data_IF_896469019463
#
_entry.id   IF_896469019463
#
_cell.length_a   1.000
_cell.length_b   1.000
_cell.length_c   1.000
_cell.angle_alpha   90.00
_cell.angle_beta   90.00
_cell.angle_gamma   90.00
#
_symmetry.space_group_name_H-M   'P 1'
#
loop_
_entity.id
_entity.type
_entity.pdbx_description
1 polymer ?
2 non-polymer ?
3 water ?
#
# COMPACT_ATOMS: atom_id res chain seq x y z
N UNK A 2 -6.74 -22.88 28.37
CA UNK A 2 -7.78 -22.33 29.22
C UNK A 2 -8.57 -21.25 28.46
N UNK A 3 -7.86 -20.25 27.94
CA UNK A 3 -8.49 -19.16 27.20
C UNK A 3 -8.43 -19.47 25.71
N UNK A 4 -9.58 -19.43 25.06
CA UNK A 4 -9.70 -19.70 23.64
C UNK A 4 -10.09 -18.42 22.92
N UNK A 5 -9.31 -18.03 21.91
CA UNK A 5 -9.61 -16.86 21.10
C UNK A 5 -9.60 -17.28 19.62
N UNK A 6 -10.28 -16.48 18.81
CA UNK A 6 -10.38 -16.75 17.38
C UNK A 6 -9.78 -15.59 16.58
N UNK A 7 -9.29 -15.91 15.40
CA UNK A 7 -8.63 -14.97 14.52
C UNK A 7 -9.00 -15.21 13.06
N UNK A 8 -9.09 -14.16 12.28
CA UNK A 8 -9.46 -14.27 10.88
C UNK A 8 -8.30 -14.30 9.89
N UNK A 9 -8.43 -15.12 8.88
CA UNK A 9 -7.46 -15.20 7.80
C UNK A 9 -8.22 -15.58 6.56
N UNK A 10 -7.87 -15.05 5.39
CA UNK A 10 -6.76 -14.14 5.25
C UNK A 10 -5.52 -14.73 4.61
N UNK A 11 -5.61 -15.89 3.99
CA UNK A 11 -4.41 -16.45 3.39
C UNK A 11 -4.39 -17.39 2.19
N UNK A 12 -3.32 -17.27 1.44
CA UNK A 12 -3.03 -18.09 0.27
C UNK A 12 -2.46 -19.35 0.88
N UNK A 13 -2.14 -20.36 0.07
CA UNK A 13 -1.61 -21.57 0.64
C UNK A 13 -0.28 -21.47 1.36
N UNK A 14 0.76 -20.85 0.80
CA UNK A 14 1.99 -20.78 1.58
C UNK A 14 1.86 -19.81 2.75
N UNK A 15 1.17 -18.69 2.55
CA UNK A 15 1.06 -17.69 3.61
C UNK A 15 0.20 -18.19 4.77
N UNK A 16 -0.75 -19.09 4.52
CA UNK A 16 -1.55 -19.63 5.61
C UNK A 16 -0.85 -20.78 6.31
N UNK A 17 -0.09 -21.59 5.57
CA UNK A 17 0.68 -22.64 6.22
C UNK A 17 1.73 -22.06 7.16
N UNK A 18 2.31 -20.91 6.81
CA UNK A 18 3.26 -20.26 7.70
C UNK A 18 2.54 -19.70 8.93
N UNK A 19 1.33 -19.18 8.75
CA UNK A 19 0.57 -18.71 9.91
C UNK A 19 0.30 -19.85 10.88
N UNK A 20 0.06 -21.05 10.36
CA UNK A 20 -0.20 -22.20 11.23
C UNK A 20 1.02 -22.53 12.07
N UNK A 21 2.21 -22.50 11.47
CA UNK A 21 3.44 -22.70 12.23
C UNK A 21 3.62 -21.61 13.28
N UNK A 22 3.34 -20.35 12.91
CA UNK A 22 3.48 -19.26 13.87
C UNK A 22 2.57 -19.45 15.06
N UNK A 23 1.33 -19.89 14.83
CA UNK A 23 0.40 -20.13 15.92
C UNK A 23 0.86 -21.31 16.77
N UNK A 24 1.48 -22.32 16.16
CA UNK A 24 2.11 -23.40 16.92
C UNK A 24 3.15 -22.84 17.88
N UNK A 25 4.09 -22.06 17.36
CA UNK A 25 5.13 -21.48 18.22
C UNK A 25 4.52 -20.62 19.31
N UNK A 26 3.48 -19.86 18.98
CA UNK A 26 2.79 -19.04 19.99
C UNK A 26 2.21 -19.92 21.11
N UNK A 27 1.63 -21.06 20.74
CA UNK A 27 1.01 -21.93 21.75
C UNK A 27 2.07 -22.56 22.66
N UNK A 28 3.28 -22.79 22.15
CA UNK A 28 4.37 -23.28 22.99
C UNK A 28 4.76 -22.25 24.04
N UNK A 29 4.74 -20.96 23.68
CA UNK A 29 5.11 -19.93 24.63
C UNK A 29 3.94 -19.54 25.53
N UNK A 30 2.71 -19.76 25.07
CA UNK A 30 1.50 -19.47 25.84
C UNK A 30 0.63 -20.72 25.81
N UNK A 31 0.90 -21.70 26.68
CA UNK A 31 0.11 -22.94 26.66
C UNK A 31 -1.32 -22.77 27.16
N UNK A 32 -1.60 -21.72 27.93
CA UNK A 32 -2.96 -21.47 28.41
C UNK A 32 -3.85 -20.79 27.38
N UNK A 33 -3.35 -20.50 26.18
CA UNK A 33 -4.11 -19.80 25.15
C UNK A 33 -4.16 -20.67 23.90
N UNK A 34 -5.37 -20.91 23.41
CA UNK A 34 -5.59 -21.62 22.16
C UNK A 34 -6.13 -20.65 21.12
N UNK A 35 -5.59 -20.72 19.91
CA UNK A 35 -5.98 -19.83 18.83
C UNK A 35 -6.64 -20.67 17.75
N UNK A 36 -7.78 -20.20 17.26
CA UNK A 36 -8.57 -20.88 16.24
C UNK A 36 -8.71 -19.94 15.06
N UNK A 37 -8.38 -20.41 13.86
CA UNK A 37 -8.47 -19.60 12.66
C UNK A 37 -9.87 -19.71 12.09
N UNK A 38 -10.53 -18.57 11.90
CA UNK A 38 -11.84 -18.51 11.26
C UNK A 38 -11.61 -18.28 9.77
N UNK A 39 -11.91 -19.25 8.91
CA UNK A 39 -11.66 -19.07 7.48
C UNK A 39 -12.46 -17.92 6.91
N UNK A 40 -11.84 -17.18 5.99
CA UNK A 40 -12.35 -15.92 5.51
C UNK A 40 -12.24 -15.86 3.99
N UNK A 41 -13.17 -15.20 3.32
CA UNK A 41 -13.12 -15.11 1.85
C UNK A 41 -11.84 -14.45 1.38
N UNK A 42 -11.28 -14.96 0.28
CA UNK A 42 -10.05 -14.40 -0.24
C UNK A 42 -10.28 -13.04 -0.87
N UNK A 43 -11.49 -12.77 -1.36
CA UNK A 43 -11.80 -11.46 -1.93
C UNK A 43 -11.85 -10.41 -0.83
N UNK A 44 -11.22 -9.26 -1.09
CA UNK A 44 -11.24 -8.17 -0.11
C UNK A 44 -12.65 -7.63 0.07
N UNK A 45 -13.43 -7.57 -1.02
CA UNK A 45 -14.79 -7.04 -0.95
C UNK A 45 -15.73 -7.99 -0.25
N UNK A 46 -15.75 -9.26 -0.67
CA UNK A 46 -16.60 -10.28 -0.06
C UNK A 46 -16.37 -10.45 1.43
N UNK A 47 -15.31 -9.84 1.97
CA UNK A 47 -14.90 -9.98 3.35
C UNK A 47 -15.07 -8.71 4.17
N UNK A 48 -15.11 -7.55 3.50
CA UNK A 48 -15.40 -6.30 4.20
C UNK A 48 -16.82 -6.29 4.74
N UNK A 49 -17.77 -6.84 3.99
CA UNK A 49 -19.15 -6.93 4.47
C UNK A 49 -19.31 -8.02 5.52
N UNK A 50 -18.44 -9.03 5.50
CA UNK A 50 -18.50 -10.09 6.50
C UNK A 50 -18.26 -9.53 7.89
N UNK A 51 -17.27 -8.64 8.03
CA UNK A 51 -16.93 -8.07 9.34
C UNK A 51 -18.02 -7.14 9.85
N UNK A 52 -18.54 -6.28 8.97
CA UNK A 52 -19.61 -5.36 9.37
C UNK A 52 -20.80 -6.13 9.92
N UNK A 53 -21.01 -7.35 9.43
CA UNK A 53 -22.00 -8.25 10.03
C UNK A 53 -21.65 -8.61 11.47
N UNK A 54 -20.37 -8.91 11.74
CA UNK A 54 -19.94 -9.22 13.09
C UNK A 54 -20.19 -8.06 14.05
N UNK A 55 -20.00 -6.82 13.57
CA UNK A 55 -20.25 -5.64 14.37
C UNK A 55 -21.66 -5.07 14.17
N UNK A 56 -22.36 -5.47 13.12
CA UNK A 56 -23.80 -5.25 13.09
C UNK A 56 -24.42 -5.93 14.30
N UNK A 57 -24.28 -7.25 14.36
CA UNK A 57 -24.83 -8.08 15.41
C UNK A 57 -23.95 -8.14 16.66
N UNK A 58 -22.78 -7.48 16.64
CA UNK A 58 -21.95 -7.36 17.83
C UNK A 58 -21.48 -8.69 18.41
N UNK A 59 -20.99 -9.57 17.56
CA UNK A 59 -20.57 -10.89 18.00
C UNK A 59 -19.36 -10.81 18.92
N UNK A 60 -19.26 -11.79 19.81
CA UNK A 60 -18.07 -11.95 20.64
C UNK A 60 -16.90 -12.54 19.86
N UNK A 61 -17.18 -13.22 18.75
CA UNK A 61 -16.15 -13.75 17.87
C UNK A 61 -16.34 -13.16 16.48
N UNK A 62 -15.24 -12.91 15.76
CA UNK A 62 -13.84 -13.20 16.13
C UNK A 62 -13.23 -12.17 17.06
N UNK A 63 -12.18 -12.57 17.77
CA UNK A 63 -11.50 -11.69 18.70
C UNK A 63 -10.39 -10.88 18.03
N UNK A 64 -9.65 -11.48 17.10
CA UNK A 64 -8.54 -10.83 16.43
C UNK A 64 -8.91 -10.66 14.97
N UNK A 65 -8.96 -9.40 14.52
CA UNK A 65 -9.38 -9.08 13.17
C UNK A 65 -8.16 -8.78 12.29
N UNK A 66 -8.09 -9.45 11.15
CA UNK A 66 -7.12 -9.09 10.11
C UNK A 66 -7.78 -8.08 9.18
N UNK A 67 -7.26 -6.85 9.19
CA UNK A 67 -7.91 -5.73 8.51
C UNK A 67 -7.02 -5.17 7.42
N UNK A 68 -7.62 -4.88 6.26
CA UNK A 68 -6.95 -4.12 5.22
C UNK A 68 -6.57 -2.74 5.74
N UNK A 69 -5.46 -2.20 5.22
CA UNK A 69 -4.91 -0.95 5.72
C UNK A 69 -5.87 0.22 5.51
N UNK A 70 -6.87 0.08 4.63
CA UNK A 70 -7.84 1.15 4.41
C UNK A 70 -9.11 0.98 5.23
N UNK A 71 -9.19 -0.03 6.11
CA UNK A 71 -10.39 -0.26 6.91
C UNK A 71 -10.38 0.30 8.35
N UNK A 72 -9.22 0.61 8.96
CA UNK A 72 -9.27 1.02 10.39
C UNK A 72 -10.27 2.12 10.74
N UNK A 73 -10.41 3.15 9.92
CA UNK A 73 -11.32 4.25 10.27
C UNK A 73 -12.76 3.79 10.28
N UNK A 74 -13.13 2.90 9.37
CA UNK A 74 -14.49 2.39 9.33
C UNK A 74 -14.79 1.51 10.53
N UNK A 75 -13.83 0.69 10.95
CA UNK A 75 -14.01 -0.25 12.05
C UNK A 75 -13.72 0.36 13.42
N UNK A 76 -13.14 1.56 13.47
CA UNK A 76 -12.66 2.12 14.73
C UNK A 76 -13.69 2.14 15.85
N UNK A 77 -14.98 2.42 15.63
CA UNK A 77 -15.93 2.39 16.75
C UNK A 77 -16.11 1.02 17.37
N UNK A 78 -15.72 -0.06 16.67
CA UNK A 78 -15.91 -1.41 17.17
C UNK A 78 -14.60 -2.09 17.56
N UNK A 79 -13.48 -1.38 17.54
CA UNK A 79 -12.18 -1.96 17.84
C UNK A 79 -11.69 -1.47 19.19
N UNK A 80 -11.03 -2.37 19.91
CA UNK A 80 -10.42 -2.03 21.18
C UNK A 80 -9.42 -0.90 21.02
N UNK A 81 -9.45 0.07 21.92
CA UNK A 81 -8.49 1.16 21.89
C UNK A 81 -7.16 0.66 22.45
N UNK A 82 -6.09 0.85 21.67
CA UNK A 82 -4.77 0.35 22.03
C UNK A 82 -3.79 1.47 22.34
N UNK A 83 -4.28 2.71 22.47
CA UNK A 83 -3.38 3.85 22.64
C UNK A 83 -2.51 3.69 23.88
N UNK A 84 -3.08 3.17 24.97
CA UNK A 84 -2.30 2.97 26.18
C UNK A 84 -1.23 1.89 26.02
N UNK A 85 -1.40 1.02 25.03
CA UNK A 85 -0.49 -0.09 24.80
C UNK A 85 0.56 0.21 23.73
N UNK A 86 0.75 1.48 23.37
CA UNK A 86 1.62 1.77 22.24
C UNK A 86 3.06 1.38 22.52
N UNK A 87 3.51 1.48 23.77
CA UNK A 87 4.87 1.05 24.09
C UNK A 87 4.95 -0.45 24.31
N UNK A 88 3.88 -1.06 24.82
CA UNK A 88 3.81 -2.52 24.90
C UNK A 88 4.03 -3.16 23.52
N UNK A 89 3.44 -2.57 22.48
CA UNK A 89 3.61 -3.04 21.12
C UNK A 89 4.83 -2.45 20.41
N UNK A 90 5.55 -1.53 21.07
CA UNK A 90 6.78 -0.94 20.53
C UNK A 90 6.54 -0.22 19.21
N UNK A 91 5.46 0.55 19.12
CA UNK A 91 5.09 1.17 17.85
C UNK A 91 6.10 2.21 17.39
N UNK A 92 6.95 2.72 18.29
CA UNK A 92 8.00 3.63 17.89
C UNK A 92 9.06 2.99 17.01
N UNK A 93 9.07 1.67 16.92
CA UNK A 93 10.03 0.94 16.10
C UNK A 93 9.43 0.48 14.78
N UNK A 94 8.21 0.89 14.47
CA UNK A 94 7.54 0.57 13.22
C UNK A 94 7.72 1.72 12.23
N UNK A 95 7.54 1.40 10.95
CA UNK A 95 7.63 2.43 9.92
C UNK A 95 6.59 3.52 10.19
N UNK A 96 6.97 4.79 10.12
CA UNK A 96 6.02 5.86 10.50
C UNK A 96 4.71 5.85 9.73
N UNK A 97 4.75 5.54 8.43
CA UNK A 97 3.53 5.49 7.66
C UNK A 97 2.55 4.46 8.16
N UNK A 98 3.07 3.32 8.65
CA UNK A 98 2.19 2.27 9.13
C UNK A 98 1.56 2.64 10.48
N UNK A 99 2.25 3.42 11.30
CA UNK A 99 1.65 3.87 12.55
C UNK A 99 0.54 4.88 12.27
N UNK A 100 0.77 5.77 11.30
CA UNK A 100 -0.30 6.68 10.88
C UNK A 100 -1.54 5.91 10.44
N UNK A 101 -1.36 4.85 9.66
CA UNK A 101 -2.50 4.13 9.09
C UNK A 101 -3.40 3.48 10.14
N UNK A 102 -2.91 3.29 11.37
CA UNK A 102 -3.71 2.68 12.44
C UNK A 102 -4.15 3.69 13.48
N UNK A 103 -3.83 4.96 13.31
CA UNK A 103 -4.24 6.03 14.21
C UNK A 103 -5.48 6.69 13.62
N UNK A 104 -6.63 6.52 14.27
CA UNK A 104 -7.90 7.09 13.83
C UNK A 104 -8.38 8.05 14.90
N UNK A 105 -8.42 9.34 14.57
CA UNK A 105 -8.78 10.39 15.51
C UNK A 105 -7.95 10.33 16.78
N UNK A 106 -6.64 10.19 16.60
CA UNK A 106 -5.70 10.18 17.72
C UNK A 106 -5.70 8.92 18.55
N UNK A 107 -6.41 7.87 18.14
CA UNK A 107 -6.50 6.64 18.91
C UNK A 107 -5.85 5.50 18.12
N UNK A 108 -4.87 4.84 18.73
CA UNK A 108 -4.28 3.65 18.13
C UNK A 108 -5.33 2.56 18.14
N UNK A 109 -5.68 2.07 16.96
CA UNK A 109 -6.85 1.22 16.78
C UNK A 109 -6.48 -0.16 16.22
N UNK A 110 -5.26 -0.33 15.74
CA UNK A 110 -4.78 -1.64 15.30
C UNK A 110 -3.25 -1.64 15.41
N UNK A 111 -2.64 -2.75 14.99
CA UNK A 111 -1.18 -2.87 14.96
C UNK A 111 -0.73 -3.30 13.56
N UNK A 112 0.19 -2.58 12.93
CA UNK A 112 0.68 -2.99 11.61
C UNK A 112 1.30 -4.38 11.65
N UNK A 113 1.03 -5.16 10.61
CA UNK A 113 1.58 -6.51 10.50
C UNK A 113 2.61 -6.60 9.38
N UNK A 114 2.18 -6.58 8.13
CA UNK A 114 3.08 -6.53 6.99
C UNK A 114 2.56 -5.49 5.99
N UNK A 115 3.43 -5.09 5.07
CA UNK A 115 3.16 -3.89 4.29
C UNK A 115 3.61 -4.03 2.83
N UNK A 116 3.14 -3.09 2.02
CA UNK A 116 3.47 -2.94 0.61
C UNK A 116 3.46 -1.46 0.27
N UNK A 117 4.05 -1.10 -0.88
CA UNK A 117 4.00 0.28 -1.35
C UNK A 117 4.42 0.33 -2.81
N UNK A 118 3.97 1.37 -3.49
CA UNK A 118 4.36 1.56 -4.88
C UNK A 118 5.83 1.94 -5.00
N UNK A 119 6.47 1.45 -6.05
CA UNK A 119 7.86 1.75 -6.36
C UNK A 119 8.04 1.85 -7.86
N UNK A 120 9.26 2.21 -8.27
CA UNK A 120 9.59 2.38 -9.67
C UNK A 120 10.44 1.20 -10.12
N UNK A 121 9.97 0.48 -11.13
CA UNK A 121 10.78 -0.49 -11.86
C UNK A 121 11.35 0.19 -13.10
N UNK A 122 12.59 -0.13 -13.44
CA UNK A 122 13.19 0.44 -14.64
C UNK A 122 14.14 -0.55 -15.27
N UNK A 123 14.34 -0.38 -16.57
CA UNK A 123 15.25 -1.22 -17.35
C UNK A 123 16.67 -0.74 -17.12
N UNK A 124 17.39 -1.42 -16.23
CA UNK A 124 18.74 -1.03 -15.86
C UNK A 124 19.67 -1.04 -17.07
N UNK A 125 19.52 -2.03 -17.96
CA UNK A 125 20.39 -2.11 -19.13
C UNK A 125 20.17 -0.93 -20.07
N UNK A 126 18.92 -0.53 -20.28
CA UNK A 126 18.66 0.58 -21.19
C UNK A 126 19.14 1.91 -20.62
N UNK A 127 19.11 2.07 -19.30
CA UNK A 127 19.55 3.32 -18.72
C UNK A 127 21.05 3.51 -18.90
N UNK A 128 21.84 2.46 -18.68
CA UNK A 128 23.29 2.62 -18.84
C UNK A 128 23.69 2.64 -20.31
N UNK A 129 22.98 1.91 -21.17
CA UNK A 129 23.27 1.98 -22.60
C UNK A 129 23.14 3.41 -23.12
N UNK A 130 22.24 4.20 -22.54
CA UNK A 130 22.05 5.58 -22.95
C UNK A 130 22.68 6.57 -21.97
N UNK A 131 23.61 6.10 -21.14
CA UNK A 131 24.43 6.98 -20.32
C UNK A 131 23.78 7.58 -19.10
N UNK A 132 22.95 6.82 -18.39
CA UNK A 132 22.29 7.31 -17.18
C UNK A 132 22.82 6.55 -15.97
N UNK A 133 23.51 7.26 -15.08
CA UNK A 133 24.14 6.64 -13.91
C UNK A 133 23.12 6.13 -12.90
N UNK A 134 21.91 6.67 -12.91
CA UNK A 134 21.04 6.58 -11.75
C UNK A 134 19.59 6.55 -12.20
N UNK A 135 18.73 6.04 -11.31
CA UNK A 135 17.30 6.15 -11.52
C UNK A 135 16.88 7.61 -11.42
N UNK A 136 15.84 8.00 -12.16
CA UNK A 136 15.40 9.41 -12.12
C UNK A 136 15.00 9.81 -10.71
N UNK A 137 15.46 11.01 -10.30
CA UNK A 137 15.16 11.52 -8.97
C UNK A 137 13.99 12.49 -8.95
N UNK A 138 13.68 13.13 -10.08
CA UNK A 138 12.53 13.99 -10.22
C UNK A 138 11.63 13.43 -11.32
N UNK A 139 10.37 13.87 -11.32
CA UNK A 139 9.45 13.41 -12.36
C UNK A 139 9.86 13.92 -13.73
N UNK A 140 10.36 15.16 -13.80
CA UNK A 140 10.81 15.69 -15.08
C UNK A 140 12.00 14.90 -15.62
N UNK A 141 12.87 14.44 -14.73
CA UNK A 141 14.00 13.62 -15.16
C UNK A 141 13.52 12.30 -15.74
N UNK A 142 12.47 11.71 -15.17
CA UNK A 142 11.94 10.45 -15.70
C UNK A 142 11.37 10.65 -17.10
N UNK A 143 10.68 11.78 -17.33
CA UNK A 143 10.15 12.07 -18.65
C UNK A 143 11.26 12.16 -19.68
N UNK A 144 12.37 12.81 -19.32
CA UNK A 144 13.48 12.97 -20.26
C UNK A 144 14.11 11.62 -20.61
N UNK A 145 14.40 10.81 -19.61
CA UNK A 145 14.92 9.47 -19.86
C UNK A 145 13.94 8.66 -20.70
N UNK A 146 12.66 8.66 -20.31
CA UNK A 146 11.67 7.85 -21.03
C UNK A 146 11.58 8.26 -22.49
N UNK A 147 11.56 9.57 -22.76
CA UNK A 147 11.41 10.03 -24.13
C UNK A 147 12.61 9.65 -24.99
N UNK A 148 13.82 9.90 -24.48
CA UNK A 148 15.02 9.56 -25.25
C UNK A 148 15.12 8.07 -25.51
N UNK A 149 14.94 7.25 -24.47
CA UNK A 149 15.21 5.83 -24.60
C UNK A 149 14.12 5.12 -25.40
N UNK A 150 12.86 5.51 -25.20
CA UNK A 150 11.77 4.84 -25.90
C UNK A 150 11.79 5.13 -27.39
N UNK A 151 12.15 6.37 -27.77
CA UNK A 151 12.23 6.70 -29.19
C UNK A 151 13.37 5.96 -29.87
N UNK A 152 14.52 5.84 -29.20
CA UNK A 152 15.66 5.17 -29.79
C UNK A 152 15.47 3.66 -29.87
N UNK A 153 14.72 3.08 -28.92
CA UNK A 153 14.52 1.65 -28.88
C UNK A 153 13.19 1.21 -29.48
N UNK A 154 12.31 2.14 -29.80
CA UNK A 154 11.02 1.78 -30.35
C UNK A 154 10.10 1.06 -29.39
N UNK A 155 10.11 1.43 -28.12
CA UNK A 155 9.24 0.86 -27.11
C UNK A 155 8.48 1.99 -26.42
N UNK A 156 7.71 1.62 -25.40
CA UNK A 156 6.97 2.62 -24.63
C UNK A 156 7.82 3.13 -23.47
N UNK A 157 7.50 4.34 -23.02
CA UNK A 157 8.28 4.94 -21.96
C UNK A 157 7.95 4.46 -20.56
N UNK A 158 6.68 4.55 -20.19
CA UNK A 158 6.29 4.47 -18.77
C UNK A 158 4.86 3.93 -18.68
N UNK A 159 4.71 2.74 -18.08
CA UNK A 159 3.40 2.14 -17.90
C UNK A 159 3.06 2.13 -16.42
N UNK A 160 1.77 2.30 -16.13
CA UNK A 160 1.27 2.35 -14.75
C UNK A 160 -0.21 1.99 -14.80
N UNK A 161 -0.92 2.21 -13.68
CA UNK A 161 -2.30 1.77 -13.52
C UNK A 161 -3.23 2.97 -13.65
N UNK A 162 -4.01 3.00 -14.73
CA UNK A 162 -4.86 4.14 -15.00
C UNK A 162 -6.32 3.80 -15.24
N UNK A 163 -6.69 2.54 -15.08
CA UNK A 163 -8.08 2.14 -15.19
C UNK A 163 -8.90 2.74 -14.05
N UNK A 164 -10.22 2.73 -14.21
CA UNK A 164 -11.11 3.28 -13.18
C UNK A 164 -11.32 2.20 -12.12
N UNK A 165 -10.45 2.20 -11.12
CA UNK A 165 -10.59 1.32 -9.97
C UNK A 165 -9.71 1.87 -8.84
N UNK A 166 -9.66 1.13 -7.74
CA UNK A 166 -8.88 1.56 -6.58
C UNK A 166 -7.41 1.77 -6.91
N UNK A 167 -6.87 1.01 -7.85
CA UNK A 167 -5.46 1.17 -8.21
C UNK A 167 -5.14 2.55 -8.76
N UNK A 168 -6.10 3.19 -9.45
CA UNK A 168 -5.90 4.54 -9.95
C UNK A 168 -5.72 5.52 -8.81
N UNK A 169 -6.56 5.42 -7.76
CA UNK A 169 -6.39 6.25 -6.58
C UNK A 169 -4.97 6.13 -6.03
N UNK A 170 -4.48 4.89 -5.94
CA UNK A 170 -3.13 4.66 -5.40
C UNK A 170 -2.06 5.34 -6.24
N UNK A 171 -2.17 5.25 -7.58
CA UNK A 171 -1.21 5.94 -8.44
C UNK A 171 -1.33 7.45 -8.27
N UNK A 172 -2.56 7.96 -8.21
CA UNK A 172 -2.78 9.41 -8.17
C UNK A 172 -2.25 10.04 -6.89
N UNK A 173 -2.44 9.39 -5.75
CA UNK A 173 -1.93 9.93 -4.49
C UNK A 173 -0.41 10.05 -4.50
N UNK A 174 0.27 9.17 -5.23
CA UNK A 174 1.73 9.28 -5.31
C UNK A 174 2.13 10.54 -6.09
N UNK A 175 1.42 10.84 -7.18
CA UNK A 175 1.67 12.12 -7.88
C UNK A 175 1.30 13.31 -6.99
N UNK A 176 0.14 13.23 -6.34
CA UNK A 176 -0.32 14.34 -5.51
C UNK A 176 0.66 14.64 -4.38
N UNK A 177 1.08 13.59 -3.65
CA UNK A 177 1.96 13.81 -2.51
C UNK A 177 3.34 14.29 -2.95
N UNK A 178 3.88 13.74 -4.03
CA UNK A 178 5.23 14.11 -4.44
C UNK A 178 5.27 15.51 -5.05
N UNK A 179 4.13 16.03 -5.52
CA UNK A 179 4.07 17.40 -5.98
C UNK A 179 3.81 18.40 -4.84
N UNK A 180 3.65 17.91 -3.62
CA UNK A 180 3.45 18.77 -2.47
C UNK A 180 2.03 18.92 -2.00
N UNK A 181 1.08 18.21 -2.60
CA UNK A 181 -0.32 18.32 -2.25
C UNK A 181 -0.77 17.23 -1.30
N UNK A 182 -2.05 17.30 -0.94
CA UNK A 182 -2.64 16.40 0.03
C UNK A 182 -4.15 16.41 -0.13
N UNK A 183 -4.78 15.36 0.37
CA UNK A 183 -6.25 15.29 0.40
C UNK A 183 -6.79 15.94 1.65
N UNK A 184 -6.32 15.50 2.82
CA UNK A 184 -6.73 16.04 4.10
C UNK A 184 -5.50 16.50 4.87
N UNK A 185 -5.67 17.53 5.68
CA UNK A 185 -4.60 18.02 6.54
C UNK A 185 -4.72 17.37 7.92
N UNK A 186 -3.98 17.90 8.89
CA UNK A 186 -3.93 17.28 10.22
C UNK A 186 -5.32 17.21 10.85
N UNK A 187 -6.05 18.32 10.82
CA UNK A 187 -7.39 18.38 11.39
C UNK A 187 -8.41 17.59 10.59
N UNK A 188 -8.05 17.08 9.41
CA UNK A 188 -8.96 16.31 8.61
C UNK A 188 -9.82 17.11 7.66
N UNK A 189 -9.45 18.34 7.34
CA UNK A 189 -10.23 19.14 6.41
C UNK A 189 -9.70 19.00 5.00
N UNK A 190 -10.60 19.12 4.04
CA UNK A 190 -10.28 18.90 2.63
C UNK A 190 -9.36 20.02 2.15
N UNK A 191 -8.15 19.66 1.74
CA UNK A 191 -7.18 20.63 1.21
C UNK A 191 -6.75 20.27 -0.20
N UNK A 192 -7.45 19.34 -0.86
CA UNK A 192 -7.02 18.91 -2.19
C UNK A 192 -7.20 20.00 -3.24
N UNK A 193 -7.97 21.05 -2.94
CA UNK A 193 -8.17 22.14 -3.89
C UNK A 193 -6.99 23.10 -3.76
N UNK A 194 -5.88 22.72 -4.38
CA UNK A 194 -4.65 23.48 -4.33
C UNK A 194 -3.99 23.47 -5.69
N UNK A 195 -3.12 24.44 -5.98
CA UNK A 195 -2.37 24.41 -7.25
C UNK A 195 -1.49 23.16 -7.39
N UNK A 196 -0.92 22.65 -6.29
CA UNK A 196 -0.14 21.41 -6.35
C UNK A 196 -0.96 20.27 -6.94
N UNK A 197 -2.21 20.14 -6.50
CA UNK A 197 -3.04 19.03 -6.96
C UNK A 197 -3.36 19.16 -8.44
N UNK A 198 -3.69 20.37 -8.89
CA UNK A 198 -3.90 20.60 -10.31
C UNK A 198 -2.64 20.28 -11.09
N UNK A 199 -1.47 20.65 -10.56
CA UNK A 199 -0.22 20.34 -11.23
C UNK A 199 -0.01 18.84 -11.34
N UNK A 200 -0.25 18.11 -10.24
CA UNK A 200 -0.01 16.68 -10.23
C UNK A 200 -0.91 15.96 -11.22
N UNK A 201 -2.21 16.27 -11.20
CA UNK A 201 -3.13 15.65 -12.14
C UNK A 201 -2.80 16.05 -13.58
N UNK A 202 -2.46 17.32 -13.79
CA UNK A 202 -2.10 17.76 -15.13
C UNK A 202 -0.86 17.04 -15.63
N UNK A 203 0.08 16.74 -14.73
CA UNK A 203 1.26 15.97 -15.10
C UNK A 203 0.87 14.58 -15.60
N UNK A 204 -0.09 13.93 -14.92
CA UNK A 204 -0.52 12.60 -15.35
C UNK A 204 -1.10 12.66 -16.76
N UNK A 205 -1.91 13.68 -17.05
CA UNK A 205 -2.46 13.84 -18.39
C UNK A 205 -1.35 14.08 -19.41
N UNK A 206 -0.36 14.91 -19.07
CA UNK A 206 0.71 15.23 -20.01
C UNK A 206 1.59 14.02 -20.33
N UNK A 207 1.69 13.05 -19.43
CA UNK A 207 2.46 11.84 -19.72
C UNK A 207 1.91 11.13 -20.95
N UNK A 208 0.61 11.24 -21.17
CA UNK A 208 -0.06 10.56 -22.27
C UNK A 208 -0.06 11.45 -23.51
N UNK A 209 -0.61 12.65 -23.37
CA UNK A 209 -0.98 13.44 -24.54
C UNK A 209 0.07 14.48 -24.93
N UNK A 210 0.89 14.95 -23.99
CA UNK A 210 1.91 15.96 -24.30
C UNK A 210 3.26 15.30 -24.60
N UNK A 211 3.84 14.65 -23.60
CA UNK A 211 5.14 14.02 -23.76
C UNK A 211 5.07 12.66 -24.45
N UNK A 212 3.89 12.04 -24.45
CA UNK A 212 3.67 10.76 -25.14
C UNK A 212 4.65 9.68 -24.68
N UNK A 213 4.99 9.68 -23.39
CA UNK A 213 5.81 8.60 -22.84
C UNK A 213 4.98 7.45 -22.29
N UNK A 214 3.68 7.64 -22.10
CA UNK A 214 2.77 6.63 -21.59
C UNK A 214 1.69 6.34 -22.63
N UNK A 215 1.45 5.07 -22.97
CA UNK A 215 0.42 4.75 -23.96
C UNK A 215 -0.95 5.23 -23.54
N UNK A 216 -1.78 5.57 -24.53
CA UNK A 216 -3.15 5.99 -24.25
C UNK A 216 -3.95 4.88 -23.59
N UNK A 217 -3.59 3.63 -23.86
CA UNK A 217 -4.25 2.49 -23.25
C UNK A 217 -4.12 2.41 -21.74
N UNK A 218 -3.21 3.18 -21.14
CA UNK A 218 -3.04 3.17 -19.69
C UNK A 218 -4.36 3.42 -18.98
N UNK A 219 -5.29 4.13 -19.62
CA UNK A 219 -6.60 4.36 -19.01
C UNK A 219 -7.42 3.09 -18.88
N UNK A 220 -6.91 1.95 -19.35
CA UNK A 220 -7.53 0.66 -19.10
C UNK A 220 -6.63 -0.29 -18.32
N UNK A 221 -5.42 0.13 -17.93
CA UNK A 221 -4.45 -0.78 -17.33
C UNK A 221 -4.68 -0.96 -15.84
N UNK A 222 -4.56 -2.21 -15.39
CA UNK A 222 -4.41 -2.53 -13.98
C UNK A 222 -3.00 -3.04 -13.75
N UNK A 223 -2.75 -3.59 -12.55
CA UNK A 223 -1.40 -4.01 -12.19
C UNK A 223 -0.81 -4.96 -13.23
N UNK A 224 -1.56 -6.00 -13.60
CA UNK A 224 -0.98 -7.03 -14.45
C UNK A 224 -0.83 -6.57 -15.89
N UNK A 225 -1.65 -5.63 -16.34
CA UNK A 225 -1.47 -5.06 -17.67
C UNK A 225 -0.13 -4.34 -17.78
N UNK A 226 0.17 -3.47 -16.81
CA UNK A 226 1.46 -2.80 -16.80
C UNK A 226 2.60 -3.81 -16.69
N UNK A 227 2.41 -4.86 -15.90
CA UNK A 227 3.46 -5.84 -15.66
C UNK A 227 3.81 -6.59 -16.94
N UNK A 228 2.79 -7.06 -17.68
CA UNK A 228 3.03 -7.85 -18.89
C UNK A 228 3.78 -7.04 -19.94
N UNK A 229 3.39 -5.78 -20.13
CA UNK A 229 4.07 -4.93 -21.11
C UNK A 229 5.54 -4.73 -20.72
N UNK A 230 5.78 -4.40 -19.45
CA UNK A 230 7.14 -4.20 -18.97
C UNK A 230 7.95 -5.49 -19.05
N UNK A 231 7.35 -6.62 -18.66
CA UNK A 231 8.08 -7.89 -18.64
C UNK A 231 8.49 -8.34 -20.03
N UNK A 232 7.68 -8.03 -21.05
CA UNK A 232 7.99 -8.38 -22.42
C UNK A 232 8.99 -7.43 -23.07
N UNK A 233 9.55 -6.50 -22.32
CA UNK A 233 10.54 -5.58 -22.85
C UNK A 233 9.99 -4.36 -23.54
N UNK A 234 8.70 -4.06 -23.37
CA UNK A 234 8.05 -3.00 -24.14
C UNK A 234 7.87 -1.70 -23.36
N UNK A 235 8.56 -1.53 -22.24
CA UNK A 235 8.46 -0.28 -21.49
C UNK A 235 9.75 -0.03 -20.74
N UNK A 236 10.17 1.24 -20.71
CA UNK A 236 11.38 1.59 -19.97
C UNK A 236 11.10 1.61 -18.47
N UNK A 237 9.97 2.16 -18.06
CA UNK A 237 9.63 2.33 -16.65
C UNK A 237 8.26 1.73 -16.35
N UNK A 238 8.08 1.30 -15.11
CA UNK A 238 6.80 0.83 -14.63
C UNK A 238 6.66 1.19 -13.16
N UNK A 239 5.52 1.80 -12.79
CA UNK A 239 5.12 1.89 -11.39
C UNK A 239 4.29 0.66 -11.04
N UNK A 240 4.66 -0.02 -9.97
CA UNK A 240 3.90 -1.18 -9.53
C UNK A 240 4.23 -1.47 -8.08
N UNK A 241 3.60 -2.52 -7.56
CA UNK A 241 3.80 -2.99 -6.20
C UNK A 241 4.96 -3.97 -6.14
N UNK A 242 5.42 -4.34 -4.94
CA UNK A 242 6.60 -5.23 -4.86
C UNK A 242 6.39 -6.61 -5.44
N UNK A 243 5.14 -7.08 -5.58
CA UNK A 243 4.90 -8.45 -6.05
C UNK A 243 5.54 -8.70 -7.41
N UNK A 244 5.62 -7.67 -8.26
CA UNK A 244 6.06 -7.85 -9.64
C UNK A 244 7.52 -8.26 -9.76
N UNK A 245 8.33 -8.04 -8.71
CA UNK A 245 9.76 -8.38 -8.80
C UNK A 245 9.97 -9.87 -9.03
N UNK A 246 9.19 -10.71 -8.34
CA UNK A 246 9.34 -12.15 -8.53
C UNK A 246 8.95 -12.59 -9.93
N UNK A 247 8.02 -11.87 -10.55
CA UNK A 247 7.60 -12.21 -11.91
C UNK A 247 8.62 -11.74 -12.94
N UNK A 248 9.02 -10.47 -12.88
CA UNK A 248 9.88 -9.93 -13.94
C UNK A 248 11.34 -10.35 -13.80
N UNK A 249 11.73 -10.99 -12.69
CA UNK A 249 13.10 -11.45 -12.52
C UNK A 249 13.18 -12.97 -12.40
N UNK A 250 12.15 -13.68 -12.83
CA UNK A 250 12.16 -15.13 -12.83
C UNK A 250 12.85 -15.66 -14.08
N UNK A 251 12.94 -16.99 -14.17
CA UNK A 251 13.77 -17.61 -15.21
C UNK A 251 13.14 -17.48 -16.60
N UNK A 252 11.83 -17.70 -16.70
CA UNK A 252 11.15 -17.57 -17.99
C UNK A 252 10.85 -16.12 -18.36
N UNK A 253 11.47 -15.15 -17.68
CA UNK A 253 11.21 -13.73 -17.92
C UNK A 253 12.25 -13.18 -18.90
N UNK A 254 11.82 -12.52 -19.98
CA UNK A 254 12.79 -12.02 -20.96
C UNK A 254 13.68 -10.90 -20.43
N UNK A 255 13.32 -10.23 -19.34
CA UNK A 255 14.12 -9.11 -18.84
C UNK A 255 14.86 -9.46 -17.56
N UNK A 256 14.96 -10.74 -17.23
CA UNK A 256 15.64 -11.16 -16.00
C UNK A 256 17.06 -10.63 -15.99
N UNK A 257 17.44 -10.02 -14.86
CA UNK A 257 18.75 -9.40 -14.73
C UNK A 257 18.87 -8.00 -15.28
N UNK A 258 17.83 -7.47 -15.92
CA UNK A 258 17.86 -6.15 -16.51
C UNK A 258 16.98 -5.15 -15.78
N UNK A 259 16.52 -5.49 -14.58
CA UNK A 259 15.53 -4.70 -13.85
C UNK A 259 16.19 -4.12 -12.61
N UNK A 260 16.11 -2.80 -12.46
CA UNK A 260 16.45 -2.15 -11.21
C UNK A 260 15.19 -1.64 -10.52
N UNK A 261 15.27 -1.36 -9.22
CA UNK A 261 14.13 -0.79 -8.51
C UNK A 261 14.59 0.43 -7.74
N UNK A 262 13.67 1.37 -7.55
CA UNK A 262 13.97 2.63 -6.89
C UNK A 262 12.67 3.23 -6.38
N UNK A 263 12.74 4.14 -5.40
CA UNK A 263 11.55 4.92 -5.06
C UNK A 263 11.04 5.70 -6.26
N UNK A 264 9.76 6.04 -6.21
CA UNK A 264 9.20 6.92 -7.23
C UNK A 264 9.85 8.29 -7.13
N UNK A 265 9.90 9.03 -8.23
CA UNK A 265 10.57 10.34 -8.22
C UNK A 265 9.79 11.38 -7.42
N UNK A 266 10.44 12.53 -7.21
CA UNK A 266 9.82 13.65 -6.52
C UNK A 266 9.39 14.71 -7.52
N UNK A 267 8.44 15.53 -7.11
CA UNK A 267 7.98 16.63 -7.92
C UNK A 267 8.69 17.92 -7.57
N UNK A 268 8.49 18.96 -8.39
CA UNK A 268 9.18 20.23 -8.15
C UNK A 268 8.88 20.81 -6.76
N UNK A 269 9.91 20.81 -5.91
CA UNK A 269 9.74 21.26 -4.54
C UNK A 269 8.88 20.36 -3.67
N UNK A 270 8.76 19.08 -4.00
CA UNK A 270 7.91 18.18 -3.23
C UNK A 270 8.66 17.11 -2.47
N UNK A 271 7.98 16.00 -2.16
CA UNK A 271 8.60 14.86 -1.49
C UNK A 271 8.73 13.70 -2.46
N UNK A 272 9.36 12.64 -1.97
CA UNK A 272 9.16 11.31 -2.52
C UNK A 272 8.00 10.67 -1.77
N UNK A 273 7.23 9.85 -2.47
CA UNK A 273 6.01 9.33 -1.88
C UNK A 273 5.70 7.95 -2.44
N UNK A 274 4.91 7.19 -1.68
CA UNK A 274 4.48 5.86 -2.07
C UNK A 274 3.18 5.56 -1.33
N UNK A 275 2.23 4.94 -2.02
CA UNK A 275 0.96 4.63 -1.38
C UNK A 275 1.08 3.33 -0.59
N UNK A 276 0.64 3.37 0.67
CA UNK A 276 0.78 2.24 1.58
C UNK A 276 -0.32 1.20 1.33
N UNK A 277 0.09 -0.06 1.23
CA UNK A 277 -0.84 -1.17 1.19
C UNK A 277 -0.54 -2.06 2.38
N UNK A 278 -1.19 -3.21 2.51
CA UNK A 278 -0.86 -4.15 3.56
C UNK A 278 -2.05 -4.45 4.46
N UNK A 279 -1.74 -5.09 5.59
CA UNK A 279 -2.75 -5.60 6.51
C UNK A 279 -2.33 -5.32 7.94
N UNK A 280 -3.33 -5.11 8.80
CA UNK A 280 -3.12 -4.77 10.20
C UNK A 280 -3.99 -5.70 11.04
N UNK A 281 -3.72 -5.70 12.35
CA UNK A 281 -4.41 -6.58 13.30
C UNK A 281 -5.13 -5.75 14.35
N UNK A 282 -6.42 -6.03 14.54
CA UNK A 282 -7.22 -5.34 15.53
C UNK A 282 -7.91 -6.32 16.48
N UNK A 283 -8.42 -5.78 17.58
CA UNK A 283 -9.11 -6.55 18.61
C UNK A 283 -10.58 -6.12 18.67
N UNK A 284 -11.47 -7.10 18.55
CA UNK A 284 -12.90 -6.87 18.77
C UNK A 284 -13.13 -6.29 20.16
N UNK A 285 -13.76 -5.12 20.23
CA UNK A 285 -14.01 -4.50 21.53
C UNK A 285 -15.17 -5.16 22.28
N UNK A 286 -15.90 -6.08 21.65
CA UNK A 286 -17.01 -6.77 22.29
C UNK A 286 -16.62 -8.13 22.85
N UNK A 287 -15.35 -8.51 22.76
CA UNK A 287 -14.89 -9.75 23.37
C UNK A 287 -14.74 -9.57 24.87
N UNK A 288 -14.75 -10.67 25.59
CA UNK A 288 -14.59 -10.61 27.04
C UNK A 288 -13.17 -10.13 27.38
N UNK A 289 -13.00 -9.51 28.55
CA UNK A 289 -11.67 -8.95 28.88
C UNK A 289 -10.55 -9.98 28.90
N UNK A 290 -10.85 -11.25 29.21
CA UNK A 290 -9.79 -12.26 29.18
C UNK A 290 -9.48 -12.69 27.75
N UNK A 291 -10.45 -12.61 26.85
CA UNK A 291 -10.14 -12.84 25.44
C UNK A 291 -9.34 -11.68 24.86
N UNK A 292 -9.62 -10.45 25.28
CA UNK A 292 -8.87 -9.31 24.79
C UNK A 292 -7.41 -9.35 25.26
N UNK A 293 -7.21 -9.67 26.53
CA UNK A 293 -5.85 -9.76 27.05
C UNK A 293 -5.07 -10.86 26.35
N UNK A 294 -5.70 -12.00 26.10
CA UNK A 294 -5.05 -13.04 25.31
C UNK A 294 -4.80 -12.57 23.88
N UNK A 295 -5.67 -11.72 23.35
CA UNK A 295 -5.51 -11.23 21.99
C UNK A 295 -4.32 -10.28 21.88
N UNK A 296 -4.10 -9.45 22.90
CA UNK A 296 -2.94 -8.56 22.90
C UNK A 296 -1.63 -9.36 22.88
N UNK A 297 -1.59 -10.47 23.61
CA UNK A 297 -0.38 -11.29 23.62
C UNK A 297 -0.11 -11.91 22.26
N UNK A 298 -1.19 -12.34 21.58
CA UNK A 298 -1.03 -12.90 20.24
C UNK A 298 -0.52 -11.84 19.25
N UNK A 299 -1.06 -10.62 19.32
CA UNK A 299 -0.65 -9.58 18.39
C UNK A 299 0.78 -9.14 18.68
N UNK A 300 1.14 -9.06 19.96
CA UNK A 300 2.53 -8.75 20.30
C UNK A 300 3.47 -9.82 19.75
N UNK A 301 3.06 -11.09 19.83
CA UNK A 301 3.88 -12.18 19.31
C UNK A 301 4.03 -12.08 17.80
N UNK A 302 2.92 -11.91 17.09
CA UNK A 302 2.96 -11.95 15.62
C UNK A 302 3.71 -10.78 15.03
N UNK A 303 3.68 -9.62 15.69
CA UNK A 303 4.35 -8.42 15.19
C UNK A 303 5.71 -8.20 15.83
N UNK A 304 6.21 -9.18 16.58
CA UNK A 304 7.54 -9.09 17.15
C UNK A 304 8.61 -9.19 16.06
N UNK A 305 9.81 -8.72 16.40
CA UNK A 305 10.94 -8.77 15.46
C UNK A 305 11.15 -10.18 14.91
N UNK A 306 11.19 -11.18 15.79
CA UNK A 306 11.49 -12.55 15.34
C UNK A 306 10.40 -13.07 14.41
N UNK A 307 9.13 -12.79 14.72
CA UNK A 307 8.06 -13.31 13.88
C UNK A 307 7.92 -12.54 12.57
N UNK A 308 8.22 -11.23 12.57
CA UNK A 308 8.24 -10.50 11.31
C UNK A 308 9.39 -10.96 10.43
N UNK A 309 10.53 -11.30 11.04
CA UNK A 309 11.62 -11.91 10.29
C UNK A 309 11.22 -13.27 9.74
N UNK A 310 10.62 -14.10 10.59
CA UNK A 310 10.17 -15.42 10.17
C UNK A 310 9.19 -15.34 9.01
N UNK A 311 8.18 -14.47 9.13
CA UNK A 311 7.19 -14.34 8.08
C UNK A 311 7.80 -13.78 6.80
N UNK A 312 8.77 -12.87 6.94
CA UNK A 312 9.40 -12.28 5.75
C UNK A 312 10.21 -13.32 4.99
N UNK A 313 10.93 -14.18 5.70
CA UNK A 313 11.77 -15.19 5.05
C UNK A 313 10.92 -16.31 4.49
N UNK A 314 9.90 -16.75 5.22
CA UNK A 314 9.18 -17.94 4.83
C UNK A 314 7.91 -17.67 4.00
N UNK A 315 7.26 -16.52 4.20
CA UNK A 315 6.07 -16.19 3.43
C UNK A 315 6.27 -15.04 2.45
N UNK A 316 7.37 -14.29 2.57
CA UNK A 316 7.65 -13.22 1.63
C UNK A 316 6.89 -11.93 1.86
N UNK A 317 6.32 -11.72 3.04
CA UNK A 317 5.64 -10.47 3.36
C UNK A 317 6.63 -9.47 3.95
N UNK A 318 6.48 -8.21 3.57
CA UNK A 318 7.44 -7.19 3.99
C UNK A 318 7.17 -6.77 5.43
N UNK A 319 8.20 -6.65 6.25
CA UNK A 319 8.00 -6.28 7.66
C UNK A 319 7.53 -4.85 7.81
N UNK A 320 6.95 -4.56 8.97
CA UNK A 320 6.57 -3.22 9.36
C UNK A 320 7.52 -2.60 10.38
N UNK A 321 8.36 -3.40 11.03
CA UNK A 321 9.42 -2.89 11.89
C UNK A 321 10.62 -2.50 11.04
N UNK A 322 11.16 -1.30 11.29
CA UNK A 322 12.29 -0.81 10.52
C UNK A 322 13.52 -1.70 10.65
N UNK A 323 13.75 -2.27 11.84
CA UNK A 323 15.01 -2.95 12.11
C UNK A 323 15.15 -4.27 11.35
N UNK A 324 14.03 -4.93 11.04
CA UNK A 324 14.11 -6.24 10.38
C UNK A 324 14.78 -6.11 9.01
N UNK A 325 14.66 -4.94 8.37
CA UNK A 325 15.29 -4.74 7.07
C UNK A 325 16.82 -4.70 7.15
N UNK A 326 17.38 -4.52 8.35
CA UNK A 326 18.83 -4.50 8.54
C UNK A 326 19.39 -5.85 8.97
N UNK A 327 18.53 -6.85 9.15
CA UNK A 327 18.98 -8.14 9.62
C UNK A 327 19.85 -8.83 8.56
N UNK A 328 21.02 -9.35 8.92
CA UNK A 328 21.85 -10.03 7.92
C UNK A 328 21.21 -11.28 7.35
N UNK A 329 20.35 -11.96 8.11
CA UNK A 329 19.67 -13.12 7.58
C UNK A 329 18.72 -12.75 6.45
N UNK A 330 18.06 -11.60 6.57
CA UNK A 330 17.17 -11.15 5.49
C UNK A 330 17.97 -10.75 4.26
N UNK A 331 19.15 -10.15 4.46
CA UNK A 331 19.95 -9.67 3.34
C UNK A 331 20.41 -10.82 2.43
N UNK A 332 20.64 -12.00 2.99
CA UNK A 332 21.06 -13.12 2.16
C UNK A 332 19.89 -13.95 1.65
N UNK A 333 18.79 -14.02 2.41
CA UNK A 333 17.62 -14.77 1.95
C UNK A 333 16.81 -14.01 0.90
N UNK A 334 16.81 -12.67 0.95
CA UNK A 334 15.99 -11.89 0.03
C UNK A 334 16.50 -10.47 -0.07
N UNK A 335 17.58 -10.23 -0.82
CA UNK A 335 18.15 -8.87 -0.89
C UNK A 335 17.23 -7.84 -1.52
N UNK A 336 16.24 -8.26 -2.31
CA UNK A 336 15.27 -7.29 -2.84
C UNK A 336 14.46 -6.67 -1.71
N UNK A 337 14.02 -7.48 -0.74
CA UNK A 337 13.26 -6.96 0.38
C UNK A 337 14.06 -5.92 1.17
N UNK A 338 15.38 -6.10 1.26
CA UNK A 338 16.21 -5.14 1.97
C UNK A 338 16.19 -3.79 1.26
N UNK A 339 16.13 -3.79 -0.07
CA UNK A 339 16.10 -2.55 -0.83
C UNK A 339 14.82 -1.76 -0.64
N UNK A 340 13.72 -2.43 -0.26
CA UNK A 340 12.44 -1.74 -0.12
C UNK A 340 12.38 -0.79 1.08
N UNK A 341 13.36 -0.86 1.99
CA UNK A 341 13.36 0.04 3.15
C UNK A 341 13.35 1.51 2.72
N UNK A 342 14.18 1.86 1.74
CA UNK A 342 14.23 3.22 1.26
C UNK A 342 12.95 3.65 0.56
N UNK A 343 12.17 2.70 0.07
CA UNK A 343 10.84 2.99 -0.44
C UNK A 343 9.87 3.21 0.72
N UNK A 344 9.87 2.29 1.68
CA UNK A 344 8.83 2.27 2.70
C UNK A 344 8.95 3.42 3.69
N UNK A 345 10.11 4.08 3.77
CA UNK A 345 10.22 5.21 4.69
C UNK A 345 9.42 6.41 4.21
N UNK A 346 9.07 6.47 2.92
CA UNK A 346 8.27 7.55 2.37
C UNK A 346 6.84 7.13 2.06
N UNK A 347 6.42 5.94 2.51
CA UNK A 347 5.08 5.47 2.23
C UNK A 347 4.05 6.17 3.13
N UNK A 348 2.93 6.55 2.54
CA UNK A 348 1.87 7.24 3.25
C UNK A 348 0.55 6.50 3.07
N UNK A 349 -0.34 6.58 4.05
CA UNK A 349 -1.64 5.92 3.91
C UNK A 349 -2.64 6.76 3.12
N UNK A 350 -3.53 6.04 2.43
CA UNK A 350 -4.71 6.65 1.87
C UNK A 350 -5.52 7.32 2.98
N UNK A 351 -6.37 8.29 2.63
CA UNK A 351 -7.09 9.06 3.66
C UNK A 351 -7.85 8.16 4.62
N UNK A 352 -7.71 8.44 5.92
CA UNK A 352 -8.29 7.60 6.97
C UNK A 352 -9.69 8.11 7.28
N UNK A 353 -10.67 7.64 6.52
CA UNK A 353 -12.05 8.08 6.68
C UNK A 353 -12.96 6.84 6.71
N UNK A 354 -14.02 6.91 7.52
CA UNK A 354 -14.91 5.77 7.67
C UNK A 354 -15.58 5.40 6.36
N UNK A 355 -15.98 6.40 5.58
CA UNK A 355 -16.63 6.16 4.29
C UNK A 355 -15.61 6.22 3.15
N UNK A 356 -14.49 5.49 3.31
CA UNK A 356 -13.42 5.59 2.34
C UNK A 356 -13.86 5.15 0.95
N UNK A 357 -14.71 4.14 0.87
CA UNK A 357 -15.07 3.60 -0.44
C UNK A 357 -15.83 4.63 -1.28
N UNK A 358 -16.59 5.51 -0.63
CA UNK A 358 -17.24 6.61 -1.34
C UNK A 358 -16.25 7.69 -1.75
N UNK A 359 -15.33 8.04 -0.83
CA UNK A 359 -14.25 8.98 -1.17
C UNK A 359 -13.46 8.47 -2.37
N UNK A 360 -13.14 7.18 -2.38
CA UNK A 360 -12.39 6.62 -3.49
C UNK A 360 -13.19 6.66 -4.79
N UNK A 361 -14.49 6.38 -4.71
CA UNK A 361 -15.33 6.43 -5.90
C UNK A 361 -15.29 7.80 -6.56
N UNK A 362 -15.36 8.85 -5.74
CA UNK A 362 -15.34 10.21 -6.27
C UNK A 362 -14.00 10.50 -6.95
N UNK A 363 -12.89 10.15 -6.28
CA UNK A 363 -11.57 10.41 -6.85
C UNK A 363 -11.38 9.65 -8.15
N UNK A 364 -11.74 8.35 -8.17
CA UNK A 364 -11.69 7.57 -9.41
C UNK A 364 -12.46 8.25 -10.53
N UNK A 365 -13.69 8.70 -10.23
CA UNK A 365 -14.56 9.26 -11.26
C UNK A 365 -13.89 10.43 -11.97
N UNK A 366 -13.43 11.43 -11.21
CA UNK A 366 -12.94 12.64 -11.83
C UNK A 366 -11.51 12.50 -12.34
N UNK A 367 -10.67 11.73 -11.66
CA UNK A 367 -9.31 11.52 -12.15
C UNK A 367 -9.34 10.80 -13.49
N UNK A 368 -10.16 9.77 -13.61
CA UNK A 368 -10.23 9.03 -14.87
C UNK A 368 -10.85 9.88 -15.98
N UNK A 369 -11.85 10.71 -15.63
CA UNK A 369 -12.41 11.64 -16.61
C UNK A 369 -11.33 12.57 -17.16
N UNK A 370 -10.40 12.99 -16.31
CA UNK A 370 -9.33 13.87 -16.76
C UNK A 370 -8.33 13.11 -17.64
N UNK A 371 -8.06 11.84 -17.31
CA UNK A 371 -7.13 11.06 -18.12
C UNK A 371 -7.69 10.76 -19.50
N UNK A 372 -9.03 10.65 -19.62
CA UNK A 372 -9.68 10.44 -20.91
C UNK A 372 -10.03 11.73 -21.63
N UNK A 373 -9.63 12.88 -21.08
CA UNK A 373 -9.89 14.19 -21.67
C UNK A 373 -11.38 14.52 -21.75
N UNK A 374 -12.17 13.98 -20.82
CA UNK A 374 -13.57 14.38 -20.69
C UNK A 374 -13.73 15.64 -19.86
N UNK A 375 -12.69 16.05 -19.13
CA UNK A 375 -12.72 17.27 -18.35
C UNK A 375 -11.29 17.75 -18.20
N UNK A 376 -11.14 18.98 -17.72
CA UNK A 376 -9.82 19.52 -17.45
C UNK A 376 -9.38 19.14 -16.03
N UNK A 377 -8.06 19.19 -15.81
CA UNK A 377 -7.52 18.92 -14.49
C UNK A 377 -8.09 19.87 -13.44
N UNK A 378 -8.30 21.14 -13.83
CA UNK A 378 -8.85 22.12 -12.89
C UNK A 378 -10.26 21.73 -12.46
N UNK A 379 -11.12 21.38 -13.42
CA UNK A 379 -12.50 21.00 -13.08
C UNK A 379 -12.52 19.72 -12.26
N UNK A 380 -11.67 18.75 -12.61
CA UNK A 380 -11.63 17.51 -11.85
C UNK A 380 -11.29 17.75 -10.39
N UNK A 381 -10.27 18.58 -10.14
CA UNK A 381 -9.84 18.84 -8.77
C UNK A 381 -10.91 19.62 -8.00
N UNK A 382 -11.48 20.65 -8.63
CA UNK A 382 -12.53 21.43 -7.97
C UNK A 382 -13.72 20.55 -7.61
N UNK A 383 -14.12 19.65 -8.51
CA UNK A 383 -15.27 18.79 -8.25
C UNK A 383 -14.96 17.78 -7.15
N UNK A 384 -13.74 17.25 -7.12
CA UNK A 384 -13.35 16.33 -6.05
C UNK A 384 -13.43 17.03 -4.70
N UNK A 385 -12.87 18.24 -4.62
CA UNK A 385 -12.90 18.98 -3.36
C UNK A 385 -14.34 19.25 -2.93
N UNK A 386 -15.19 19.66 -3.87
CA UNK A 386 -16.58 19.95 -3.56
C UNK A 386 -17.30 18.71 -3.04
N UNK A 387 -17.16 17.58 -3.73
CA UNK A 387 -17.83 16.35 -3.30
C UNK A 387 -17.27 15.84 -1.99
N UNK A 388 -15.94 15.87 -1.82
CA UNK A 388 -15.36 15.39 -0.57
C UNK A 388 -15.85 16.21 0.63
N UNK A 389 -16.10 17.51 0.44
CA UNK A 389 -16.58 18.32 1.54
C UNK A 389 -18.00 17.92 1.94
N UNK A 390 -18.83 17.54 0.97
CA UNK A 390 -20.14 16.99 1.30
C UNK A 390 -20.01 15.65 2.02
N UNK A 391 -19.15 14.77 1.50
CA UNK A 391 -19.01 13.44 2.08
C UNK A 391 -18.40 13.47 3.47
N UNK A 392 -17.62 14.50 3.79
CA UNK A 392 -16.96 14.59 5.09
C UNK A 392 -17.60 15.62 6.00
N UNK A 393 -18.70 16.24 5.59
CA UNK A 393 -19.43 17.17 6.42
C UNK A 393 -18.69 18.45 6.76
N UNK A 394 -18.12 19.11 5.75
CA UNK A 394 -17.36 20.33 5.97
C UNK A 394 -17.90 21.50 5.14
X LIG B 1 3.98 -10.29 27.94
X LIG B 1 3.06 -10.25 26.82
X LIG B 1 4.49 -8.95 28.24
X LIG B 1 3.29 -10.83 29.11
X LIG B 1 5.10 -11.16 27.60
#
# INVERSE_FOLDING_TARGET
MAVKITMTSGGVGKELEVLKKQLEMFHQQYPDIEVEIIPMPDSSTERHDLYVTYFAAGETDPDVLMLDVIWPAEFAPFLEDLTADKDYFELGEFLPGTVMSVTVNGRIVAVPWFTDAGLLYYRKDLLEKYGYDHAPRTWDELVEMAKKISQAEGIHGFVWQGARYEGLVCDFLEYLWSFGGDVLDESGKVVIDSPEAVAALQFMVDLIYKHKVTPEGVTTYMEEDARRIFQNGEAVFMRNWPYAWSLVNSDESPIKGKVGVAPLPMGPGGRRAATLGGWVLGINKFSSPEEKEAAKKLIKFLTSYDQQLYKAINAGQNPTRKAVYKDPKLKEAAPFMVELLGVFINALPRPRVANYTEVSDVIQRYVHAALTRQTTSEDAIKNIAKELKFLLGQHHHHHH
SO4 S O1 O2 O3 O4
#
